data_IF_716948450862
#
_entry.id   IF_716948450862
#
_cell.length_a   1.000
_cell.length_b   1.000
_cell.length_c   1.000
_cell.angle_alpha   90.00
_cell.angle_beta   90.00
_cell.angle_gamma   90.00
#
_symmetry.space_group_name_H-M   'P 1'
#
loop_
_entity.id
_entity.type
_entity.pdbx_description
1 polymer ?
#
# COMPACT_ATOMS: atom_id res chain seq x y z
N UNK A 1 -15.54 29.26 -14.45
CA UNK A 1 -14.93 27.78 -14.21
C UNK A 1 -14.43 27.13 -13.76
N UNK A 2 -14.88 26.39 -12.78
CA UNK A 2 -13.92 25.59 -11.73
C UNK A 2 -13.99 24.10 -11.99
N UNK A 3 -12.48 23.76 -11.87
CA UNK A 3 -12.97 21.82 -11.97
C UNK A 3 -13.29 21.29 -11.00
N UNK A 4 -13.90 20.14 -10.72
CA UNK A 4 -14.44 19.87 -9.56
C UNK A 4 -14.49 18.09 -10.09
N UNK A 5 -14.78 17.49 -8.48
CA UNK A 5 -14.54 16.03 -8.93
C UNK A 5 -15.43 15.85 -7.73
N UNK A 6 -16.28 14.58 -8.36
CA UNK A 6 -17.45 14.36 -7.47
C UNK A 6 -17.49 12.13 -7.34
N UNK A 7 -17.52 11.96 -6.54
CA UNK A 7 -17.81 10.68 -5.81
C UNK A 7 -19.09 10.01 -5.59
N UNK A 8 -19.49 9.12 -5.74
CA UNK A 8 -20.84 8.60 -5.66
C UNK A 8 -20.79 7.56 -4.12
N UNK A 9 -21.27 7.20 -3.01
CA UNK A 9 -21.06 6.65 -2.00
C UNK A 9 -21.28 5.72 -2.38
N UNK A 10 -20.43 4.38 -1.18
CA UNK A 10 -20.49 3.18 -1.60
C UNK A 10 -22.09 2.66 -1.73
N UNK A 11 -22.15 1.29 -2.80
CA UNK A 11 -22.93 0.82 -3.12
C UNK A 11 -24.25 0.33 -2.32
N UNK A 12 -23.75 0.04 -0.96
CA UNK A 12 -24.64 -0.29 0.46
C UNK A 12 -25.76 0.72 0.15
N UNK A 13 -25.62 2.40 0.06
CA UNK A 13 -26.30 3.56 0.24
C UNK A 13 -26.52 4.24 -0.64
N UNK A 14 -26.44 3.52 -2.05
CA UNK A 14 -26.78 4.46 -3.28
C UNK A 14 -27.97 3.36 -3.83
N UNK A 15 -28.87 3.96 -4.60
CA UNK A 15 -29.85 3.24 -5.66
C UNK A 15 -28.36 2.02 -6.52
N UNK A 16 -28.48 0.96 -6.98
CA UNK A 16 -27.67 0.13 -7.82
C UNK A 16 -27.77 0.75 -9.35
N UNK A 17 -28.76 1.52 -9.51
CA UNK A 17 -28.80 2.39 -11.23
C UNK A 17 -28.10 3.92 -10.91
N UNK A 18 -27.42 3.97 -10.30
CA UNK A 18 -26.96 5.41 -9.68
C UNK A 18 -25.94 5.20 -10.15
N UNK A 19 -25.23 5.92 -11.38
CA UNK A 19 -23.84 5.78 -12.09
C UNK A 19 -23.60 6.99 -12.79
N UNK A 20 -22.27 7.55 -12.81
CA UNK A 20 -21.64 8.31 -14.01
C UNK A 20 -22.09 8.05 -15.49
N UNK A 21 -22.39 8.75 -16.34
CA UNK A 21 -22.37 8.74 -17.60
C UNK A 21 -21.12 8.11 -18.35
N UNK A 22 -20.10 9.27 -17.85
CA UNK A 22 -18.67 9.02 -18.01
C UNK A 22 -17.95 9.42 -16.50
N UNK A 23 -17.65 8.17 -16.27
CA UNK A 23 -16.87 7.81 -14.74
C UNK A 23 -15.25 7.77 -15.38
N UNK A 24 -14.07 8.42 -14.53
CA UNK A 24 -12.98 8.13 -14.36
C UNK A 24 -12.54 6.81 -12.86
N UNK A 25 -11.46 6.44 -12.98
CA UNK A 25 -11.06 5.07 -12.27
C UNK A 25 -9.88 5.92 -11.40
N UNK A 26 -9.71 6.58 -11.93
CA UNK A 26 -8.38 7.68 -10.92
C UNK A 26 -8.95 8.53 -10.27
N UNK A 27 -8.06 9.15 -8.72
CA UNK A 27 -8.73 9.97 -8.40
C UNK A 27 -9.52 9.42 -7.52
N UNK A 28 -9.60 8.06 -7.32
CA UNK A 28 -10.46 6.93 -6.16
C UNK A 28 -10.18 6.91 -5.08
N UNK A 29 -8.80 7.48 -4.62
CA UNK A 29 -8.14 7.02 -3.25
C UNK A 29 -9.75 7.75 -2.16
N UNK A 30 -9.29 7.00 -1.14
CA UNK A 30 -10.47 7.92 -0.16
C UNK A 30 -9.50 8.71 1.42
N UNK A 31 -10.35 9.46 1.91
CA UNK A 31 -9.42 10.30 2.41
C UNK A 31 -9.77 8.90 4.31
N UNK A 32 -8.50 8.81 4.73
CA UNK A 32 -7.22 9.59 4.73
C UNK A 32 -6.12 9.07 4.14
N UNK A 33 -6.30 8.33 3.14
CA UNK A 33 -5.32 7.78 2.86
C UNK A 33 -4.56 8.46 1.75
N UNK A 34 -4.96 9.92 1.03
CA UNK A 34 -4.38 11.11 0.92
C UNK A 34 -3.96 11.80 1.35
N UNK A 35 -3.02 11.79 2.61
CA UNK A 35 -2.28 12.42 3.52
C UNK A 35 -1.19 12.14 2.95
N UNK A 36 0.11 12.85 3.22
CA UNK A 36 1.20 12.79 2.69
C UNK A 36 2.23 12.23 3.90
N UNK A 37 1.91 11.77 5.30
CA UNK A 37 2.70 11.15 5.80
C UNK A 37 1.59 9.92 6.19
N UNK A 38 0.42 9.28 5.77
CA UNK A 38 0.49 8.51 6.16
C UNK A 38 1.04 6.97 5.03
N UNK A 39 0.88 5.72 5.27
CA UNK A 39 1.30 5.18 4.06
C UNK A 39 -0.03 4.87 3.87
N UNK A 40 -0.20 4.97 2.75
CA UNK A 40 -1.42 4.54 1.76
C UNK A 40 -1.30 3.01 0.51
N UNK A 41 -1.93 2.02 1.11
CA UNK A 41 -1.63 0.56 0.61
C UNK A 41 -2.73 0.58 -0.31
N UNK A 42 -2.72 0.07 -1.43
CA UNK A 42 -3.84 -0.46 -2.27
C UNK A 42 -3.74 -2.00 -2.58
N UNK A 43 -4.40 -2.49 -2.88
CA UNK A 43 -4.40 -4.58 -2.97
C UNK A 43 -4.27 -4.45 -4.75
N UNK A 44 -3.31 -5.53 -5.00
CA UNK A 44 -3.25 -6.65 -5.54
C UNK A 44 -3.75 -8.10 -5.54
N UNK A 45 -3.88 -9.22 -6.30
CA UNK A 45 -3.77 -9.85 -6.19
C UNK A 45 -2.71 -11.04 -6.71
N UNK A 46 -1.82 -11.66 -5.64
CA UNK A 46 -0.70 -12.37 -5.44
C UNK A 46 -0.65 -13.54 -6.29
N UNK A 47 -2.20 -14.23 -6.93
CA UNK A 47 -1.80 -15.39 -7.41
C UNK A 47 -1.30 -15.25 -8.83
N UNK A 48 -2.47 -14.23 -9.54
CA UNK A 48 -2.31 -13.61 -10.80
C UNK A 48 -0.97 -12.75 -10.84
N UNK A 49 -0.51 -12.06 -9.95
CA UNK A 49 0.36 -10.64 -9.97
C UNK A 49 -0.34 -9.34 -10.64
N UNK A 50 -1.80 -9.34 -10.66
CA UNK A 50 -2.68 -8.42 -11.69
C UNK A 50 -3.08 -7.38 -10.26
N UNK A 51 -4.01 -6.46 -10.84
CA UNK A 51 -4.19 -5.12 -9.94
C UNK A 51 -5.57 -5.80 -9.12
N UNK A 52 -5.83 -5.15 -8.31
CA UNK A 52 -7.25 -5.74 -7.87
C UNK A 52 -8.29 -4.25 -7.55
N UNK A 53 -9.59 -4.67 -8.92
CA UNK A 53 -10.50 -3.75 -9.38
C UNK A 53 -11.25 -2.86 -8.60
N UNK A 54 -10.89 -3.48 -7.40
CA UNK A 54 -11.72 -2.65 -6.35
C UNK A 54 -10.71 -1.83 -5.63
N UNK A 55 -8.80 -1.47 -6.04
CA UNK A 55 -8.34 -0.75 -5.37
C UNK A 55 -8.33 0.57 -5.84
N UNK A 56 -8.18 1.27 -5.19
CA UNK A 56 -7.68 2.88 -5.75
C UNK A 56 -7.26 3.33 -5.98
N UNK A 57 -7.30 4.19 -7.16
CA UNK A 57 -5.86 4.65 -7.83
C UNK A 57 -5.82 6.50 -7.67
N UNK A 58 -4.81 6.42 -7.83
CA UNK A 58 -4.06 7.66 -7.75
C UNK A 58 -4.09 8.55 -8.98
N UNK A 59 -3.39 9.54 -9.72
CA UNK A 59 -2.49 10.24 -8.01
C UNK A 59 -3.69 11.07 -7.40
N UNK A 60 -3.03 11.75 -6.27
CA UNK A 60 -3.94 12.56 -5.75
C UNK A 60 -4.35 14.04 -6.57
N UNK A 61 -4.82 14.99 -5.87
CA UNK A 61 -5.36 15.86 -7.15
C UNK A 61 -4.46 17.15 -7.17
N UNK A 62 -3.88 16.66 -6.30
CA UNK A 62 -2.07 17.44 -5.93
C UNK A 62 -1.18 16.79 -6.38
N UNK A 63 -1.60 16.01 -7.23
CA UNK A 63 -0.48 15.16 -7.89
C UNK A 63 0.69 14.57 -7.19
N UNK A 64 0.53 14.19 -5.89
CA UNK A 64 0.63 13.14 -4.89
C UNK A 64 0.86 11.93 -5.39
N UNK A 65 2.01 11.19 -5.30
CA UNK A 65 2.28 10.02 -5.95
C UNK A 65 1.75 9.11 -4.61
N UNK A 66 0.38 8.28 -5.04
CA UNK A 66 -0.61 7.25 -3.93
C UNK A 66 -1.69 6.52 -4.55
N UNK A 67 -1.43 5.32 -4.48
CA UNK A 67 -1.10 4.39 -3.41
C UNK A 67 -0.03 4.96 -3.15
N UNK A 68 0.86 4.66 -2.09
CA UNK A 68 2.74 4.58 -1.87
C UNK A 68 2.62 3.28 -2.54
N UNK A 69 1.97 2.45 -2.31
CA UNK A 69 2.84 0.56 -2.35
C UNK A 69 1.40 -0.03 -2.47
N UNK A 70 1.22 -1.28 -3.16
CA UNK A 70 0.02 -2.11 -3.21
C UNK A 70 0.82 -3.59 -2.03
N UNK A 71 -0.17 -4.75 -1.53
CA UNK A 71 0.25 -5.48 -1.02
C UNK A 71 -0.99 -6.88 -1.26
N UNK A 72 -0.84 -7.93 -1.36
CA UNK A 72 -2.09 -8.82 -1.26
C UNK A 72 -3.23 -8.49 -0.33
N UNK A 73 -4.35 -8.04 -1.36
CA UNK A 73 -5.82 -8.12 -1.18
C UNK A 73 -6.54 -8.74 -1.65
N UNK A 74 -6.28 -9.61 -2.15
CA UNK A 74 -7.30 -10.64 -3.01
C UNK A 74 -7.41 -12.16 -2.39
N UNK A 75 -8.64 -12.52 -1.71
CA UNK A 75 -8.63 -13.90 -1.20
C UNK A 75 -7.63 -13.99 0.05
N UNK A 76 -7.49 -13.16 0.65
CA UNK A 76 -7.15 -13.59 1.79
C UNK A 76 -7.75 -14.48 3.47
N UNK A 77 -6.68 -15.54 3.56
CA UNK A 77 -7.37 -16.33 4.48
C UNK A 77 -6.85 -15.92 6.12
N UNK A 78 -8.01 -15.31 6.60
CA UNK A 78 -7.34 -14.94 8.07
C UNK A 78 -8.50 -15.03 9.45
N UNK A 79 -8.30 -14.97 10.55
CA UNK A 79 -8.76 -15.25 11.88
C UNK A 79 -9.94 -14.08 11.13
N UNK A 80 -11.59 -14.95 12.23
CA UNK A 80 -12.45 -14.22 12.12
C UNK A 80 -13.19 -14.21 13.60
N UNK A 81 -13.88 -13.53 13.93
CA UNK A 81 -14.77 -13.04 14.99
C UNK A 81 -15.49 -14.36 15.38
N UNK A 82 -15.28 -15.15 16.65
CA UNK A 82 -15.68 -16.29 17.50
C UNK A 82 -15.29 -17.84 17.11
N UNK A 83 -14.24 -17.39 16.09
CA UNK A 83 -13.17 -18.26 15.92
C UNK A 83 -12.73 -19.15 14.63
N UNK A 84 -12.13 -19.65 14.47
CA UNK A 84 -11.74 -20.19 12.98
C UNK A 84 -10.86 -19.03 11.49
N UNK A 85 -11.22 -19.11 10.47
CA UNK A 85 -10.91 -18.86 9.45
C UNK A 85 -11.62 -18.08 8.82
N UNK A 86 -11.87 -17.28 7.91
CA UNK A 86 -12.55 -16.90 6.71
C UNK A 86 -11.52 -16.43 5.61
N UNK A 87 -12.16 -16.28 4.51
CA UNK A 87 -11.92 -15.71 3.21
C UNK A 87 -12.30 -14.46 2.67
N UNK A 88 -11.09 -13.25 2.87
CA UNK A 88 -12.02 -12.08 2.23
C UNK A 88 -11.15 -11.12 1.15
N UNK A 89 -11.72 -10.06 0.24
CA UNK A 89 -10.88 -9.04 -0.62
C UNK A 89 -10.69 -8.10 0.03
N UNK A 90 -10.13 -6.99 -0.46
CA UNK A 90 -10.48 -5.87 0.26
C UNK A 90 -8.56 -4.95 0.42
N UNK A 91 -8.73 -3.76 0.20
CA UNK A 91 -7.38 -2.98 0.59
C UNK A 91 -7.43 -3.19 2.21
N UNK A 92 -8.42 -3.27 2.80
CA UNK A 92 -8.45 -3.90 4.45
C UNK A 92 -7.80 -4.68 4.44
N UNK A 93 -7.62 -5.83 3.68
CA UNK A 93 -6.42 -7.07 3.69
C UNK A 93 -5.46 -6.63 3.61
N UNK A 94 -4.74 -5.81 2.67
CA UNK A 94 -3.40 -5.85 2.26
C UNK A 94 -2.92 -4.73 2.97
N UNK A 95 -3.59 -4.00 3.89
CA UNK A 95 -3.11 -2.90 5.16
C UNK A 95 -2.44 -3.62 5.82
N UNK A 96 -3.16 -4.79 6.88
CA UNK A 96 -2.33 -5.77 7.69
C UNK A 96 -0.67 -5.89 6.96
N UNK A 97 -0.25 -6.67 6.20
CA UNK A 97 1.03 -6.88 5.68
C UNK A 97 1.74 -6.13 5.97
N UNK A 98 1.72 -4.73 5.54
CA UNK A 98 2.31 -3.37 5.38
C UNK A 98 2.83 -2.85 6.89
N UNK A 99 1.80 -3.11 7.83
CA UNK A 99 1.27 -3.35 9.05
C UNK A 99 2.52 -4.39 10.24
N UNK A 100 2.10 -5.21 9.59
CA UNK A 100 3.04 -6.17 10.08
C UNK A 100 4.51 -6.43 9.81
N UNK A 101 5.00 -5.94 8.03
CA UNK A 101 6.12 -5.78 7.77
C UNK A 101 6.84 -4.46 8.46
N UNK A 102 5.79 -3.32 8.59
CA UNK A 102 6.39 -2.10 9.45
C UNK A 102 6.95 -2.40 11.15
N UNK A 103 5.93 -3.17 11.41
CA UNK A 103 6.64 -3.67 13.20
C UNK A 103 8.08 -4.72 13.02
N UNK A 104 7.88 -5.81 12.46
CA UNK A 104 9.11 -6.17 12.07
C UNK A 104 10.53 -5.26 11.93
N UNK A 105 10.39 -4.70 11.03
CA UNK A 105 11.32 -3.64 10.69
C UNK A 105 11.56 -2.56 11.90
N UNK A 106 10.71 -1.96 12.95
CA UNK A 106 11.00 -1.58 14.06
C UNK A 106 11.65 -2.14 15.55
N UNK A 107 10.92 -3.51 15.39
CA UNK A 107 11.47 -4.36 15.74
C UNK A 107 13.35 -4.84 15.45
N UNK A 108 13.61 -4.78 14.28
CA UNK A 108 14.77 -5.18 13.92
C UNK A 108 15.45 -3.45 14.23
N UNK A 109 15.26 -2.55 14.08
CA UNK A 109 15.42 -0.95 14.12
C UNK A 109 15.47 -0.29 15.55
N UNK A 110 14.43 -0.48 16.09
CA UNK A 110 13.92 0.15 17.31
C UNK A 110 14.52 -0.84 18.48
N UNK A 111 14.30 -2.02 18.55
CA UNK A 111 13.96 -2.76 19.67
C UNK A 111 15.32 -3.44 20.05
N UNK A 112 16.01 -3.99 18.27
CA UNK A 112 17.49 -4.53 18.73
C UNK A 112 18.73 -3.56 18.21
N UNK A 113 18.18 -2.06 18.14
CA UNK A 113 18.83 -1.15 18.35
C UNK A 113 20.00 -0.78 16.89
N UNK A 114 19.44 -1.33 15.65
CA UNK A 114 20.34 -1.74 14.64
C UNK A 114 19.58 0.01 13.93
N UNK A 115 18.87 0.78 14.22
CA UNK A 115 18.39 1.97 14.00
C UNK A 115 17.22 2.67 14.98
N UNK A 116 17.81 3.12 16.10
CA UNK A 116 16.78 3.32 17.14
C UNK A 116 15.45 4.27 16.57
N UNK A 117 15.96 5.16 15.32
CA UNK A 117 15.22 6.16 14.91
C UNK A 117 14.16 6.05 13.34
N UNK A 118 14.15 4.63 13.41
CA UNK A 118 13.17 4.14 12.44
C UNK A 118 11.87 3.97 12.47
N UNK A 119 11.07 5.45 12.53
CA UNK A 119 10.03 5.48 12.56
C UNK A 119 9.43 6.47 11.57
N UNK A 120 8.37 6.92 11.12
CA UNK A 120 7.44 7.76 10.49
C UNK A 120 8.06 7.60 9.24
N UNK A 121 8.73 8.77 8.75
CA UNK A 121 9.06 8.75 6.96
C UNK A 121 9.95 7.78 7.07
N UNK A 122 10.92 7.97 7.38
CA UNK A 122 12.25 6.85 7.26
C UNK A 122 11.36 5.79 7.07
N UNK A 123 10.92 5.04 8.33
CA UNK A 123 10.34 3.71 7.69
C UNK A 123 9.38 3.66 6.56
N UNK A 124 8.78 4.39 6.12
CA UNK A 124 8.09 4.95 4.77
C UNK A 124 8.62 4.54 3.86
N UNK A 125 10.10 5.44 4.06
CA UNK A 125 10.82 5.84 2.61
C UNK A 125 11.56 4.01 2.51
N UNK A 126 12.03 3.22 3.70
CA UNK A 126 12.89 1.95 3.32
C UNK A 126 11.47 0.73 2.76
N UNK A 127 10.54 0.93 3.44
CA UNK A 127 9.31 0.02 2.61
C UNK A 127 8.96 0.51 1.08
N UNK A 128 8.93 1.83 0.77
CA UNK A 128 8.80 2.41 -0.88
C UNK A 128 9.94 1.67 -1.41
N UNK A 129 11.22 2.30 -1.08
CA UNK A 129 12.48 1.76 -1.81
C UNK A 129 12.62 0.16 -1.68
N UNK A 130 12.13 -0.60 -0.86
CA UNK A 130 11.70 -2.36 -0.90
C UNK A 130 10.76 -2.55 -1.81
N UNK A 131 10.15 -1.80 -2.35
CA UNK A 131 9.16 -2.50 -3.25
C UNK A 131 9.49 -3.46 -4.19
N UNK A 132 8.87 -3.97 -4.69
CA UNK A 132 8.85 -5.03 -5.73
C UNK A 132 7.88 -4.70 -7.01
N UNK A 133 8.65 -4.61 -8.45
CA UNK A 133 7.86 -3.86 -9.75
C UNK A 133 7.03 -5.49 -9.73
N UNK A 134 5.85 -4.46 -10.05
CA UNK A 134 4.71 -6.16 -11.00
C UNK A 134 4.78 -5.90 -12.13
N UNK A 135 5.31 -7.48 -12.62
CA UNK A 135 5.50 -7.55 -14.40
C UNK A 135 4.01 -7.04 -15.01
N UNK A 136 3.40 -6.57 -14.62
CA UNK A 136 1.68 -5.73 -15.38
C UNK A 136 2.07 -4.25 -15.82
N UNK A 137 3.08 -3.68 -14.98
CA UNK A 137 3.15 -2.63 -15.31
C UNK A 137 4.65 -2.38 -16.07
N UNK A 138 5.13 -1.20 -16.45
CA UNK A 138 6.43 -0.81 -17.11
C UNK A 138 7.25 0.17 -15.93
N UNK A 139 6.12 1.12 -16.12
CA UNK A 139 6.79 2.23 -15.34
C UNK A 139 6.30 2.50 -13.53
N UNK A 140 7.10 2.90 -13.26
CA UNK A 140 7.38 3.31 -11.82
C UNK A 140 7.91 4.49 -10.98
N UNK A 141 7.07 5.37 -9.91
CA UNK A 141 5.59 5.13 -9.66
C UNK A 141 4.78 5.45 -10.73
N UNK A 142 3.05 4.53 -10.29
CA UNK A 142 2.20 4.43 -10.95
C UNK A 142 0.62 4.77 -9.95
N UNK A 143 0.21 5.45 -11.15
CA UNK A 143 -1.50 5.57 -10.64
C UNK A 143 -2.36 3.99 -9.65
N UNK A 144 -1.49 2.45 -10.60
CA UNK A 144 -3.02 1.88 -9.32
C UNK A 144 -1.79 1.20 -8.06
N UNK A 145 -0.40 0.86 -8.51
CA UNK A 145 0.34 0.10 -7.89
C UNK A 145 1.48 0.95 -6.77
N UNK A 146 1.27 2.51 -7.37
CA UNK A 146 2.26 3.60 -6.48
C UNK A 146 3.69 2.98 -7.08
N UNK A 147 4.32 2.81 -5.86
CA UNK A 147 5.87 2.48 -6.11
C UNK A 147 6.50 0.71 -6.20
N UNK A 148 4.99 -0.16 -5.68
CA UNK A 148 5.26 -1.31 -6.64
C UNK A 148 4.42 -2.54 -5.13
N UNK A 149 4.70 -3.23 -5.46
CA UNK A 149 4.38 -4.65 -4.25
C UNK A 149 5.23 -4.47 -2.96
N UNK A 150 4.69 -4.50 -1.93
CA UNK A 150 5.60 -4.70 -0.83
C UNK A 150 6.24 -6.10 -0.67
N UNK A 151 7.56 -5.85 -0.29
CA UNK A 151 8.59 -6.86 -0.58
C UNK A 151 9.58 -6.67 0.98
N UNK A 152 9.18 -7.19 1.86
CA UNK A 152 9.97 -6.97 3.03
C UNK A 152 11.78 -7.14 3.13
N UNK A 153 12.02 -8.55 2.18
CA UNK A 153 13.05 -8.82 1.82
C UNK A 153 14.34 -8.25 0.92
N UNK A 154 13.17 -7.55 0.20
CA UNK A 154 14.10 -6.11 -0.79
C UNK A 154 14.58 -5.33 0.22
N UNK A 155 13.66 -4.55 0.54
CA UNK A 155 13.71 -3.66 1.90
C UNK A 155 14.94 -3.76 2.53
N UNK A 156 15.28 -5.06 3.65
CA UNK A 156 16.02 -5.13 4.26
C UNK A 156 17.29 -5.44 3.29
N UNK A 157 17.28 -5.61 2.47
CA UNK A 157 18.33 -5.39 0.98
C UNK A 157 19.19 -4.08 0.63
N UNK A 158 17.75 -3.37 0.51
CA UNK A 158 17.80 -2.48 0.08
C UNK A 158 18.81 -1.27 1.42
N UNK A 159 18.91 -1.53 2.43
CA UNK A 159 19.05 -0.92 3.87
C UNK A 159 20.62 -1.47 4.11
N UNK A 160 20.95 -3.05 4.27
CA UNK A 160 22.01 -3.34 3.78
C UNK A 160 22.97 -2.74 2.97
N UNK A 161 22.05 -2.73 1.71
CA UNK A 161 23.37 -1.84 0.64
C UNK A 161 23.48 -0.57 1.02
N UNK A 162 22.13 0.36 1.17
CA UNK A 162 22.11 1.97 1.22
C UNK A 162 22.97 2.13 2.61
N UNK A 163 22.98 1.48 3.68
CA UNK A 163 23.73 1.42 5.18
C UNK A 163 24.11 0.74 5.18
N UNK A 164 25.65 0.77 4.44
CA UNK A 164 26.24 -0.82 5.62
C UNK A 164 26.98 -0.55 6.79
N UNK A 165 26.68 -1.53 7.34
CA UNK A 165 27.39 -1.42 8.83
C UNK A 165 28.31 -1.42 8.98
N UNK A 166 29.23 -0.58 8.93
CA UNK A 166 30.79 -0.56 9.05
C UNK A 166 30.65 -1.19 10.76
N UNK A 167 30.82 -2.69 10.76
CA UNK A 167 31.60 -3.48 11.20
C UNK A 167 31.32 -2.92 13.00
N UNK A 168 29.98 -3.50 13.59
CA UNK A 168 29.95 -3.77 14.71
C UNK A 168 30.39 -4.84 15.14
N UNK A 169 32.45 -4.64 15.50
CA UNK A 169 32.33 -6.12 15.78
C UNK A 169 31.75 -6.86 16.95
N UNK A 170 31.40 -7.82 17.02
CA UNK A 170 30.78 -7.99 18.63
C UNK A 170 31.37 -8.22 19.72
#
# INVERSE_FOLDING_TARGET
TGLYDMWLPAGRVKNPETRFLLSSEFTTLTIPSTSYRAISVGAYDSYTDSYAPFSGRGFTRNTMIKPDMVAPGVNINSCQPGGGYTIKSGTSMATPFVTGSAALLMEWGIVNKNDPYLYGEKLKSFLINGCRQLRIESTYPNRTLGYGALCLRNTFDYIYTAFPTNGLEA
#
